data_IF_814031397368
#
_entry.id   IF_814031397368
#
_cell.length_a   1.000
_cell.length_b   1.000
_cell.length_c   1.000
_cell.angle_alpha   90.00
_cell.angle_beta   90.00
_cell.angle_gamma   90.00
#
_symmetry.space_group_name_H-M   'P 1'
#
loop_
_entity.id
_entity.type
_entity.pdbx_description
1 polymer ?
#
# COMPACT_ATOMS: atom_id res chain seq x y z
N UNK A 1 -25.14 -8.68 0.16
CA UNK A 1 -24.34 -10.19 -0.07
C UNK A 1 -24.02 -11.18 1.64
N UNK A 2 -24.40 -12.42 0.94
CA UNK A 2 -24.25 -13.24 2.37
C UNK A 2 -22.57 -13.98 2.26
N UNK A 3 -22.23 -13.66 3.34
CA UNK A 3 -21.31 -14.38 4.06
C UNK A 3 -20.51 -15.69 3.23
N UNK A 4 -21.60 -16.46 2.95
CA UNK A 4 -20.98 -17.61 2.49
C UNK A 4 -20.48 -17.16 0.97
N UNK A 5 -21.22 -16.49 0.54
CA UNK A 5 -21.07 -15.44 -0.95
C UNK A 5 -19.88 -14.98 -1.21
N UNK A 6 -19.41 -14.08 -0.14
CA UNK A 6 -18.22 -13.50 -0.14
C UNK A 6 -17.39 -14.30 0.43
N UNK A 7 -17.13 -15.56 1.35
CA UNK A 7 -16.08 -16.43 0.98
C UNK A 7 -15.73 -17.32 -0.44
N UNK A 8 -16.99 -17.36 -1.22
CA UNK A 8 -16.79 -17.93 -2.16
C UNK A 8 -15.87 -17.12 -3.41
N UNK A 9 -16.33 -15.53 -3.02
CA UNK A 9 -15.69 -14.94 -3.85
C UNK A 9 -14.18 -14.77 -3.84
N UNK A 10 -13.36 -14.93 -2.62
CA UNK A 10 -12.15 -14.57 -1.99
C UNK A 10 -11.73 -15.84 -2.26
N UNK A 11 -12.21 -17.03 -3.20
CA UNK A 11 -11.88 -18.20 -2.96
C UNK A 11 -11.82 -19.31 -1.84
N UNK A 12 -12.64 -19.14 -0.48
CA UNK A 12 -12.49 -19.72 0.78
C UNK A 12 -13.48 -20.85 0.55
N UNK A 13 -13.99 -22.06 0.88
CA UNK A 13 -14.99 -22.69 0.80
C UNK A 13 -16.08 -22.15 2.05
N UNK A 14 -17.23 -22.46 1.93
CA UNK A 14 -18.60 -21.60 2.80
C UNK A 14 -18.07 -22.11 4.39
N UNK A 15 -18.22 -23.35 4.22
CA UNK A 15 -18.16 -23.84 5.56
C UNK A 15 -16.35 -23.42 6.33
N UNK A 16 -15.72 -22.59 5.97
CA UNK A 16 -14.70 -22.39 6.11
C UNK A 16 -14.59 -20.55 7.35
N UNK A 17 -13.80 -20.50 8.38
CA UNK A 17 -13.99 -19.46 9.04
C UNK A 17 -12.28 -18.93 8.92
N UNK A 18 -12.54 -18.00 7.47
CA UNK A 18 -11.09 -17.88 7.91
C UNK A 18 -10.35 -16.41 8.43
N UNK A 19 -9.58 -16.50 8.90
CA UNK A 19 -8.43 -15.82 10.01
C UNK A 19 -8.49 -14.33 8.67
N UNK A 20 -8.99 -13.02 9.69
CA UNK A 20 -8.46 -11.85 8.86
C UNK A 20 -7.21 -11.41 7.92
N UNK A 21 -6.15 -12.34 8.69
CA UNK A 21 -5.18 -12.41 7.82
C UNK A 21 -4.82 -13.31 6.29
N UNK A 22 -5.70 -14.38 6.14
CA UNK A 22 -6.46 -15.40 5.69
C UNK A 22 -7.03 -14.61 4.44
N UNK A 23 -7.92 -13.63 4.79
CA UNK A 23 -8.65 -12.78 3.96
C UNK A 23 -8.26 -11.84 3.30
N UNK A 24 -7.24 -11.07 3.93
CA UNK A 24 -6.28 -9.63 3.34
C UNK A 24 -5.87 -10.48 2.11
N UNK A 25 -4.46 -11.78 2.65
CA UNK A 25 -3.70 -12.34 1.66
C UNK A 25 -4.90 -12.86 0.76
N UNK A 26 -6.23 -13.23 0.59
CA UNK A 26 -6.57 -13.49 -0.55
C UNK A 26 -7.06 -12.71 -1.14
N UNK A 27 -7.44 -11.47 -0.87
CA UNK A 27 -7.96 -10.56 -1.43
C UNK A 27 -7.18 -9.44 -2.09
N UNK A 28 -5.69 -9.77 -1.64
CA UNK A 28 -4.84 -9.19 -2.33
C UNK A 28 -4.33 -10.08 -3.42
N UNK A 29 -4.77 -11.46 -4.15
CA UNK A 29 -4.91 -12.15 -4.75
C UNK A 29 -5.80 -11.41 -5.75
N UNK A 30 -6.55 -11.74 -5.55
CA UNK A 30 -7.84 -11.56 -6.49
C UNK A 30 -7.87 -10.17 -7.04
N UNK A 31 -7.22 -8.78 -5.80
CA UNK A 31 -7.37 -7.82 -6.56
C UNK A 31 -5.99 -7.28 -7.97
N UNK A 32 -5.20 -8.56 -7.94
CA UNK A 32 -4.30 -8.08 -9.11
C UNK A 32 -4.29 -9.08 -10.14
N UNK A 33 -5.37 -10.48 -9.81
CA UNK A 33 -5.94 -10.84 -11.20
C UNK A 33 -7.22 -10.03 -11.62
N UNK A 34 -8.03 -9.12 -10.84
CA UNK A 34 -8.93 -8.29 -11.40
C UNK A 34 -8.52 -6.79 -11.86
N UNK A 35 -7.26 -6.46 -11.65
CA UNK A 35 -7.00 -5.00 -11.51
C UNK A 35 -7.13 -4.48 -13.23
N UNK A 36 -8.29 -3.61 -13.02
CA UNK A 36 -8.62 -3.23 -14.62
C UNK A 36 -7.24 -2.98 -15.74
N UNK A 37 -6.29 -2.66 -15.03
CA UNK A 37 -4.95 -1.91 -15.67
C UNK A 37 -4.41 -2.75 -16.25
N UNK A 38 -4.40 -4.44 -15.93
CA UNK A 38 -4.23 -6.03 -16.21
C UNK A 38 -5.06 -6.45 -17.41
N UNK A 39 -6.06 -6.00 -18.01
CA UNK A 39 -6.78 -6.11 -18.87
C UNK A 39 -6.99 -5.05 -20.23
N UNK A 40 -7.01 -5.84 -21.32
CA UNK A 40 -7.22 -4.93 -23.00
C UNK A 40 -8.19 -4.14 -22.54
N UNK A 41 -8.74 -3.28 -23.12
CA UNK A 41 -9.40 -2.66 -23.19
C UNK A 41 -10.94 -2.65 -23.28
N UNK A 42 -11.46 -3.72 -23.88
CA UNK A 42 -12.95 -4.33 -24.02
C UNK A 42 -13.29 -5.00 -22.89
N UNK A 43 -11.90 -5.59 -22.39
CA UNK A 43 -12.52 -6.39 -20.84
C UNK A 43 -12.31 -5.81 -19.69
N UNK A 44 -11.99 -4.75 -19.72
CA UNK A 44 -11.94 -3.54 -18.47
C UNK A 44 -13.25 -3.73 -17.62
N UNK A 45 -14.36 -3.04 -18.48
CA UNK A 45 -15.85 -2.96 -17.54
C UNK A 45 -16.07 -4.56 -16.98
N UNK A 46 -15.69 -5.89 -17.51
CA UNK A 46 -15.92 -6.50 -16.54
C UNK A 46 -14.74 -7.22 -15.63
N UNK A 47 -13.59 -6.78 -15.56
CA UNK A 47 -12.39 -6.57 -14.60
C UNK A 47 -12.58 -6.07 -13.61
N UNK A 48 -13.41 -4.22 -14.03
CA UNK A 48 -13.88 -3.42 -12.73
C UNK A 48 -15.22 -3.97 -11.74
N UNK A 49 -15.81 -4.59 -12.30
CA UNK A 49 -16.95 -5.31 -12.01
C UNK A 49 -16.85 -6.25 -11.20
N UNK A 50 -15.42 -6.89 -11.93
CA UNK A 50 -15.08 -8.36 -10.44
C UNK A 50 -14.84 -7.89 -9.63
N UNK A 51 -13.66 -7.02 -9.81
CA UNK A 51 -13.05 -6.04 -8.75
C UNK A 51 -13.57 -5.85 -7.58
N UNK A 52 -15.01 -4.80 -7.98
CA UNK A 52 -15.70 -4.22 -7.09
C UNK A 52 -16.76 -5.19 -6.17
N UNK A 53 -16.92 -6.87 -7.21
CA UNK A 53 -17.74 -7.92 -6.72
C UNK A 53 -16.64 -7.89 -5.18
N UNK A 54 -15.37 -8.24 -5.75
CA UNK A 54 -14.38 -8.62 -4.90
C UNK A 54 -13.82 -7.28 -3.74
N UNK A 55 -14.06 -6.20 -3.74
CA UNK A 55 -14.23 -5.61 -2.38
C UNK A 55 -15.19 -5.45 -1.51
N UNK A 56 -16.53 -5.61 -2.14
CA UNK A 56 -17.30 -5.68 -1.13
C UNK A 56 -16.89 -6.96 -0.20
N UNK A 57 -16.61 -7.61 -1.23
CA UNK A 57 -16.62 -9.26 0.06
C UNK A 57 -15.55 -9.17 0.69
N UNK A 58 -14.44 -8.51 0.38
CA UNK A 58 -13.58 -8.38 1.36
C UNK A 58 -13.72 -7.12 2.68
N UNK A 59 -15.08 -5.79 2.20
CA UNK A 59 -15.58 -5.61 3.93
C UNK A 59 -16.44 -6.08 3.91
N UNK A 60 -17.60 -7.13 3.31
CA UNK A 60 -18.24 -8.05 4.27
C UNK A 60 -17.48 -8.67 5.65
N UNK A 61 -16.74 -9.94 4.88
CA UNK A 61 -15.99 -10.53 5.49
C UNK A 61 -15.23 -9.85 7.07
N UNK A 62 -14.65 -8.35 6.62
CA UNK A 62 -13.87 -7.97 7.59
C UNK A 62 -14.71 -7.42 8.58
N UNK A 63 -16.33 -6.90 8.57
CA UNK A 63 -17.30 -6.22 9.43
C UNK A 63 -18.21 -7.37 10.17
N UNK A 64 -18.19 -8.88 9.18
CA UNK A 64 -18.45 -10.16 10.41
C UNK A 64 -17.02 -10.14 11.18
N UNK A 65 -15.98 -10.52 10.84
CA UNK A 65 -14.65 -10.33 11.77
C UNK A 65 -14.76 -9.83 13.28
N UNK A 66 -15.50 -8.29 13.14
CA UNK A 66 -15.37 -7.26 13.76
C UNK A 66 -16.63 -7.44 14.52
N UNK A 67 -17.50 -8.25 14.23
CA UNK A 67 -19.07 -8.18 14.96
C UNK A 67 -18.78 -9.23 16.30
N UNK A 68 -17.67 -10.69 16.13
CA UNK A 68 -17.38 -11.18 17.58
C UNK A 68 -16.08 -10.71 18.85
N UNK A 69 -15.74 -9.59 18.18
CA UNK A 69 -14.96 -8.86 18.70
C UNK A 69 -15.26 -7.15 18.77
N UNK A 70 -16.13 -6.90 19.58
CA UNK A 70 -16.13 -5.76 20.51
C UNK A 70 -16.68 -4.45 19.76
N UNK A 71 -17.64 -4.18 20.21
CA UNK A 71 -18.07 -2.56 19.09
C UNK A 71 -17.93 -1.96 18.31
N UNK A 72 -18.55 -1.69 17.63
CA UNK A 72 -18.86 -0.92 16.10
C UNK A 72 -18.32 0.65 15.83
N UNK A 73 -16.90 0.70 15.34
CA UNK A 73 -16.86 1.89 14.65
C UNK A 73 -17.24 2.00 13.54
N UNK A 74 -18.54 3.33 13.24
CA UNK A 74 -18.74 3.47 12.28
C UNK A 74 -17.69 4.21 10.83
N UNK A 75 -18.16 3.92 9.75
CA UNK A 75 -17.31 3.74 8.32
C UNK A 75 -17.69 5.52 8.00
N UNK A 76 -16.44 6.18 8.79
CA UNK A 76 -16.10 7.38 8.90
C UNK A 76 -15.36 7.32 7.04
N UNK A 77 -16.27 7.75 5.64
CA UNK A 77 -16.15 8.01 4.33
C UNK A 77 -14.96 9.14 5.11
N UNK A 78 -13.52 8.70 4.05
CA UNK A 78 -12.39 9.07 4.12
C UNK A 78 -12.47 10.81 2.74
N UNK A 79 -12.91 11.42 3.51
CA UNK A 79 -13.26 12.34 3.10
C UNK A 79 -11.43 13.34 3.23
N UNK A 80 -10.95 13.97 2.44
CA UNK A 80 -9.03 14.34 2.26
C UNK A 80 -9.41 15.73 3.23
N UNK A 81 -8.99 15.46 4.51
CA UNK A 81 -9.10 16.28 5.74
C UNK A 81 -7.35 16.83 5.40
N UNK A 82 -7.22 17.94 4.75
CA UNK A 82 -6.29 18.62 4.34
C UNK A 82 -5.08 19.00 5.52
N UNK A 83 -3.84 18.79 5.28
CA UNK A 83 -2.80 18.82 6.48
C UNK A 83 -2.85 20.07 7.44
N UNK A 84 -3.01 19.81 8.17
CA UNK A 84 -3.20 20.99 9.50
C UNK A 84 -1.43 21.49 9.58
N UNK A 85 -1.32 22.68 9.29
CA UNK A 85 0.24 23.11 9.13
C UNK A 85 -0.13 24.61 10.23
N UNK A 86 0.72 24.54 11.14
CA UNK A 86 0.89 25.53 12.04
C UNK A 86 0.05 25.72 13.68
N UNK A 87 0.70 25.78 14.37
CA UNK A 87 -0.39 26.27 15.21
C UNK A 87 0.44 25.92 16.94
N UNK A 88 1.31 26.73 17.87
CA UNK A 88 2.13 26.20 18.93
C UNK A 88 1.12 26.05 19.93
N UNK A 89 2.06 25.27 21.04
CA UNK A 89 1.55 25.56 22.36
C UNK A 89 1.40 24.14 23.44
N UNK A 90 2.70 24.36 23.97
CA UNK A 90 2.27 23.77 25.62
C UNK A 90 3.55 22.51 25.51
N UNK A 91 3.86 22.59 26.36
CA UNK A 91 4.25 21.74 27.85
C UNK A 91 4.64 20.42 27.93
N UNK A 92 5.99 19.41 27.73
CA UNK A 92 6.39 18.72 27.91
C UNK A 92 7.85 18.81 27.98
N UNK A 93 8.43 18.86 28.75
CA UNK A 93 9.63 18.25 28.94
C UNK A 93 9.78 16.74 28.97
N UNK A 94 9.88 15.65 27.91
CA UNK A 94 10.46 14.40 27.58
C UNK A 94 11.65 14.31 26.24
N UNK A 95 12.30 13.52 26.39
CA UNK A 95 13.56 13.48 25.81
C UNK A 95 13.24 13.53 24.32
N UNK A 96 13.19 14.51 23.74
CA UNK A 96 12.84 14.68 22.58
C UNK A 96 14.75 14.35 21.14
N UNK A 97 15.64 14.19 21.93
CA UNK A 97 16.76 13.53 21.42
C UNK A 97 16.89 12.00 21.36
N UNK A 98 16.02 11.44 22.32
CA UNK A 98 16.08 9.88 21.70
C UNK A 98 15.02 9.41 20.52
N UNK A 99 14.25 10.15 20.03
CA UNK A 99 13.28 10.11 19.32
C UNK A 99 13.82 10.40 18.08
N UNK A 100 15.16 11.34 17.77
CA UNK A 100 15.87 11.58 16.30
C UNK A 100 17.16 10.76 16.48
N UNK A 101 17.15 10.31 17.65
CA UNK A 101 18.69 9.20 17.33
C UNK A 101 18.60 8.37 16.46
N UNK A 102 17.47 7.54 15.91
CA UNK A 102 17.79 6.30 14.76
C UNK A 102 17.44 7.17 13.50
N UNK A 103 16.40 8.44 13.16
CA UNK A 103 17.23 8.65 11.87
C UNK A 103 18.48 9.75 11.82
N UNK A 104 19.11 10.02 12.66
CA UNK A 104 20.34 10.84 12.50
C UNK A 104 21.38 9.89 12.52
N UNK A 105 21.43 9.27 12.90
CA UNK A 105 22.34 7.28 12.44
C UNK A 105 22.13 7.27 10.65
N UNK A 106 20.71 6.59 10.46
CA UNK A 106 20.66 6.96 8.90
C UNK A 106 21.19 7.83 8.31
N UNK A 107 20.96 9.39 8.22
CA UNK A 107 21.57 10.13 7.79
C UNK A 107 23.21 9.97 7.59
N UNK A 108 23.83 10.08 9.09
CA UNK A 108 24.84 9.98 9.16
C UNK A 108 26.17 8.58 8.54
N UNK A 109 25.53 7.77 8.61
CA UNK A 109 25.39 6.58 7.75
C UNK A 109 25.34 6.38 6.35
N UNK A 110 24.63 7.09 5.93
CA UNK A 110 24.62 7.00 4.36
C UNK A 110 25.29 7.75 3.92
N UNK A 111 25.64 9.22 4.58
CA UNK A 111 26.62 10.29 4.09
C UNK A 111 28.05 9.36 4.00
N UNK A 112 28.32 8.92 5.40
CA UNK A 112 29.93 8.56 5.70
C UNK A 112 30.17 7.77 4.76
N UNK A 113 29.39 6.37 4.65
CA UNK A 113 29.69 5.30 4.04
C UNK A 113 29.16 4.85 2.59
N UNK A 114 27.77 5.69 2.03
CA UNK A 114 27.34 5.69 0.77
C UNK A 114 27.86 6.75 -0.82
N UNK A 115 28.10 7.76 -0.10
CA UNK A 115 28.23 8.56 -1.37
C UNK A 115 29.20 9.14 -2.09
N UNK A 116 30.67 8.55 -2.04
CA UNK A 116 31.99 8.33 -2.52
C UNK A 116 31.63 8.22 -3.88
N UNK A 117 31.16 6.17 -3.89
CA UNK A 117 31.29 5.40 -5.28
C UNK A 117 30.22 5.42 -6.33
N UNK A 118 29.19 5.93 -6.07
CA UNK A 118 28.00 6.47 -7.49
C UNK A 118 28.72 7.04 -8.24
N UNK A 119 29.29 8.19 -7.87
CA UNK A 119 29.41 8.90 -8.86
C UNK A 119 30.22 8.62 -10.05
N UNK A 120 31.53 7.84 -9.91
CA UNK A 120 32.52 6.77 -10.72
C UNK A 120 32.29 5.69 -11.11
N UNK A 121 31.00 5.26 -11.22
CA UNK A 121 30.43 4.06 -11.51
C UNK A 121 29.42 4.65 -12.79
N UNK A 122 28.77 5.66 -12.34
CA UNK A 122 28.19 6.34 -13.46
C UNK A 122 28.86 7.27 -14.43
N UNK A 123 30.15 7.61 -14.39
CA UNK A 123 30.82 7.60 -15.24
C UNK A 123 31.78 7.25 -16.07
N UNK A 124 32.23 6.01 -15.48
CA UNK A 124 32.33 4.53 -16.36
C UNK A 124 31.44 4.51 -17.49
N UNK A 125 30.17 3.97 -16.58
CA UNK A 125 28.80 3.41 -17.54
C UNK A 125 28.56 4.26 -19.16
N UNK A 126 28.78 5.62 -18.70
CA UNK A 126 28.72 6.69 -19.97
C UNK A 126 29.59 6.49 -20.95
N UNK A 127 30.88 6.60 -20.76
CA UNK A 127 32.34 6.32 -21.23
C UNK A 127 32.11 5.06 -21.97
N UNK A 128 31.51 3.59 -21.26
CA UNK A 128 31.24 2.22 -22.10
C UNK A 128 30.59 2.49 -23.29
N UNK A 129 29.17 3.38 -22.73
CA UNK A 129 27.71 3.53 -23.68
C UNK A 129 27.44 4.51 -24.00
N UNK A 130 28.12 5.68 -25.05
CA UNK A 130 27.86 7.19 -25.29
C UNK A 130 26.84 6.58 -25.78
N UNK A 131 25.52 7.44 -25.05
CA UNK A 131 24.30 7.76 -25.76
C UNK A 131 24.52 8.73 -27.34
N UNK A 132 24.24 7.58 -27.79
CA UNK A 132 24.13 8.50 -29.07
C UNK A 132 22.74 9.53 -29.53
N UNK A 133 22.54 10.41 -29.43
CA UNK A 133 21.22 11.28 -29.31
C UNK A 133 20.85 11.22 -30.65
N UNK A 134 19.94 11.26 -31.41
CA UNK A 134 19.78 11.23 -32.76
C UNK A 134 18.87 12.85 -33.21
N UNK A 135 18.83 13.30 -31.89
CA UNK A 135 17.72 14.62 -32.05
C UNK A 135 19.18 16.00 -31.82
N UNK A 136 20.49 15.67 -31.84
CA UNK A 136 21.53 16.45 -31.49
C UNK A 136 22.40 16.72 -32.77
N UNK A 137 22.09 17.94 -34.00
CA UNK A 137 22.74 17.61 -34.85
C UNK A 137 24.31 17.55 -34.88
#
# INVERSE_FOLDING_TARGET
MLTDEAKLLLGFPTNSCPTACQVKAAYRRKVWETHPDCFPVHLKPNAELKFKMISEAYTCLLSGARREGEHGVGYSRVVRRGVPRGGGGGGGRRNHALIGLPFLFIILGTAALGGTNIARSYRKQKADYPSHNPFLP
#
